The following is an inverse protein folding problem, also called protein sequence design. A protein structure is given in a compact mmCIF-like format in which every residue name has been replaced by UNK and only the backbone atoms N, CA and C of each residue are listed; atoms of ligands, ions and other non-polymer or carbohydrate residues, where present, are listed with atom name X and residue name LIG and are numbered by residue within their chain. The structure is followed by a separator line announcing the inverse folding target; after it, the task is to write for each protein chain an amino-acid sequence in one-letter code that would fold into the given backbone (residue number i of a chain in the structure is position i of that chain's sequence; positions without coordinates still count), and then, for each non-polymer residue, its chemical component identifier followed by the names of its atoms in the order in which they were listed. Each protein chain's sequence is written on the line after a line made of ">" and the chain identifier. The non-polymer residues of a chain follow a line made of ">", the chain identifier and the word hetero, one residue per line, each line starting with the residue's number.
data_IF_845472846723
#
_entry.id   IF_845472846723
#
_cell.length_a   1.000
_cell.length_b   1.000
_cell.length_c   1.000
_cell.angle_alpha   90.00
_cell.angle_beta   90.00
_cell.angle_gamma   90.00
#
_symmetry.space_group_name_H-M   'P 1'
#
loop_
_entity.id
_entity.type
_entity.pdbx_description
1 polymer ?
#
# COMPACT_ATOMS: atom_id res chain seq x y z
N UNK A 1 25.20 -7.26 -13.39
CA UNK A 1 24.74 -5.24 -13.85
C UNK A 1 23.45 -5.37 -13.19
N UNK A 2 23.08 -4.47 -12.21
CA UNK A 2 22.08 -3.53 -11.80
C UNK A 2 20.77 -3.56 -12.71
N UNK A 3 19.73 -4.57 -12.53
CA UNK A 3 18.37 -4.57 -13.84
C UNK A 3 17.36 -2.94 -13.55
N UNK A 4 17.91 -2.37 -12.63
CA UNK A 4 16.74 -1.07 -12.06
C UNK A 4 17.74 0.22 -12.04
N UNK A 5 17.42 1.22 -12.02
CA UNK A 5 17.64 2.51 -11.59
C UNK A 5 16.83 3.13 -10.57
N UNK A 6 17.63 3.34 -9.76
CA UNK A 6 16.49 4.55 -8.80
C UNK A 6 17.12 5.94 -8.25
N UNK A 7 16.02 6.65 -8.19
CA UNK A 7 16.89 8.31 -8.19
C UNK A 7 15.45 8.83 -7.71
N UNK A 8 15.47 9.89 -6.74
CA UNK A 8 14.87 10.81 -6.01
C UNK A 8 14.11 11.57 -7.40
N UNK A 9 12.72 11.61 -7.53
CA UNK A 9 12.24 12.32 -8.70
C UNK A 9 11.96 13.89 -8.77
N UNK A 10 11.13 13.99 -7.17
CA UNK A 10 10.96 15.30 -6.83
C UNK A 10 10.09 14.84 -5.10
N UNK A 11 10.03 16.22 -4.72
CA UNK A 11 9.46 16.16 -3.33
C UNK A 11 8.03 16.42 -2.99
N UNK A 12 7.22 16.52 -2.41
CA UNK A 12 6.12 16.60 -2.11
C UNK A 12 5.91 17.59 -0.70
N UNK A 13 5.17 19.14 -0.80
CA UNK A 13 5.18 19.68 0.28
C UNK A 13 3.70 19.72 0.78
N UNK A 14 3.34 19.09 2.03
CA UNK A 14 1.76 18.79 2.95
C UNK A 14 1.45 17.54 3.10
N UNK A 15 2.14 16.64 2.85
CA UNK A 15 1.70 15.26 3.43
C UNK A 15 3.41 14.64 3.81
N UNK A 16 3.15 14.30 4.97
CA UNK A 16 4.41 13.20 5.62
C UNK A 16 4.33 12.01 5.51
N UNK A 17 5.21 11.18 4.97
CA UNK A 17 5.19 9.67 5.20
C UNK A 17 4.00 8.84 4.63
N UNK A 18 3.62 9.41 2.76
CA UNK A 18 2.77 8.89 2.30
C UNK A 18 2.79 7.19 2.54
N UNK A 19 1.85 6.47 2.63
CA UNK A 19 1.27 4.91 3.09
C UNK A 19 1.13 3.95 1.92
N UNK A 20 1.07 4.93 0.78
CA UNK A 20 0.13 4.43 -0.55
C UNK A 20 0.21 5.34 -1.78
N UNK A 21 0.26 5.05 -2.74
CA UNK A 21 -0.16 6.06 -3.77
C UNK A 21 -0.59 5.32 -5.41
N UNK A 22 -1.27 6.08 -6.19
CA UNK A 22 -1.75 5.52 -7.34
C UNK A 22 -1.05 6.80 -8.60
N UNK A 23 -1.20 6.41 -9.38
CA UNK A 23 -0.37 7.33 -10.39
C UNK A 23 -1.61 7.22 -11.70
N UNK A 24 -2.69 8.26 -11.60
CA UNK A 24 -3.36 8.53 -12.94
C UNK A 24 -3.27 9.98 -13.75
N UNK A 25 -3.46 9.90 -14.80
CA UNK A 25 -3.98 11.23 -15.85
C UNK A 25 -3.02 12.25 -15.30
N UNK A 26 -1.64 12.26 -15.04
CA UNK A 26 -1.11 13.23 -14.22
C UNK A 26 -1.39 14.14 -12.81
N UNK A 27 -2.08 13.04 -11.80
CA UNK A 27 -2.05 13.58 -10.72
C UNK A 27 -1.64 12.36 -10.06
N UNK A 28 -1.21 12.04 -8.57
CA UNK A 28 -0.56 11.51 -7.98
C UNK A 28 -1.58 11.08 -6.82
N UNK A 29 -2.45 10.16 -6.33
CA UNK A 29 -3.19 9.70 -5.49
C UNK A 29 -2.12 9.74 -4.61
N UNK A 30 -2.52 9.91 -2.78
CA UNK A 30 -1.35 9.55 -1.73
C UNK A 30 -2.39 9.54 -0.87
N UNK A 31 -2.09 8.36 -0.08
CA UNK A 31 -2.82 8.46 1.45
C UNK A 31 -1.33 8.46 2.20
N UNK A 32 -1.77 8.37 3.39
CA UNK A 32 -1.22 8.85 4.89
C UNK A 32 -1.55 7.82 6.23
N UNK A 33 -0.98 7.39 7.02
CA UNK A 33 -1.89 6.01 8.06
C UNK A 33 -2.51 7.04 8.81
N UNK A 34 -1.92 8.25 9.37
CA UNK A 34 -2.10 9.10 10.45
C UNK A 34 -3.59 10.51 9.92
N UNK A 35 -4.07 9.86 8.64
CA UNK A 35 -4.68 11.31 8.15
C UNK A 35 -6.51 10.59 7.55
N UNK A 36 -7.07 11.42 7.93
CA UNK A 36 -8.02 10.98 6.75
C UNK A 36 -8.37 11.71 5.17
N UNK A 37 -7.68 12.11 5.08
CA UNK A 37 -7.55 12.91 3.54
C UNK A 37 -7.09 11.81 2.54
N UNK A 38 -7.85 11.97 1.44
CA UNK A 38 -7.17 11.80 0.29
C UNK A 38 -6.32 13.09 -0.14
N UNK A 39 -5.10 13.19 -0.84
CA UNK A 39 -4.18 13.47 -1.19
C UNK A 39 -3.80 13.23 -2.70
N UNK A 40 -4.46 15.17 -3.27
CA UNK A 40 -3.86 14.79 -4.95
C UNK A 40 -2.59 15.83 -5.34
N UNK A 41 -1.81 14.94 -5.90
CA UNK A 41 -0.58 15.90 -6.32
C UNK A 41 -0.75 15.98 -7.47
N UNK A 42 -0.75 17.16 -8.61
CA UNK A 42 -0.56 17.51 -9.98
C UNK A 42 0.60 17.56 -10.18
N UNK A 43 1.09 17.09 -11.51
CA UNK A 43 2.85 16.98 -12.04
C UNK A 43 2.95 17.94 -12.39
N UNK A 44 1.58 18.93 -13.36
CA UNK A 44 2.02 19.90 -14.07
C UNK A 44 2.23 21.23 -13.52
N UNK A 45 1.58 21.50 -12.13
CA UNK A 45 1.33 22.62 -11.95
C UNK A 45 1.64 22.59 -10.30
N UNK A 46 1.89 21.16 -10.00
CA UNK A 46 3.01 21.28 -8.90
C UNK A 46 2.08 21.76 -7.43
N UNK A 47 0.22 21.14 -7.53
CA UNK A 47 -0.40 21.87 -6.73
C UNK A 47 -0.82 20.40 -5.76
N UNK A 48 -0.94 20.12 -4.45
CA UNK A 48 -1.58 19.70 -3.92
C UNK A 48 -2.90 19.60 -3.40
N UNK A 49 -3.49 19.05 -3.44
CA UNK A 49 -5.74 18.95 -3.38
C UNK A 49 -5.87 18.38 -2.08
N UNK A 50 -6.35 18.24 -0.77
CA UNK A 50 -6.98 17.62 0.26
C UNK A 50 -8.48 17.49 -0.58
N UNK A 51 -8.89 16.18 -0.03
CA UNK A 51 -10.21 15.78 -0.16
C UNK A 51 -10.51 14.90 1.56
N UNK A 52 -11.46 15.49 2.07
CA UNK A 52 -11.86 14.76 3.24
C UNK A 52 -12.30 13.54 2.61
N UNK A 53 -12.09 12.32 4.34
CA UNK A 53 -12.85 11.30 3.29
C UNK A 53 -13.98 10.86 4.57
N UNK A 54 -14.22 11.77 5.84
CA UNK A 54 -15.19 11.90 6.69
C UNK A 54 -16.36 12.81 6.65
N UNK A 55 -17.46 12.94 6.81
CA UNK A 55 -18.76 13.21 6.82
C UNK A 55 -18.27 14.95 7.15
N UNK A 56 -19.19 15.94 6.53
CA UNK A 56 -19.37 17.23 6.61
C UNK A 56 -19.29 17.67 8.09
N UNK A 57 -20.02 16.83 9.17
CA UNK A 57 -19.87 17.22 10.47
C UNK A 57 -18.89 16.78 11.11
N UNK A 58 -18.32 15.59 11.18
CA UNK A 58 -17.18 15.32 11.12
C UNK A 58 -16.06 16.91 12.27
N UNK A 59 -15.79 16.50 13.72
CA UNK A 59 -15.17 18.10 13.93
C UNK A 59 -13.70 17.45 14.76
N UNK A 60 -13.22 16.66 13.94
CA UNK A 60 -11.94 15.40 14.66
C UNK A 60 -10.49 16.07 13.67
N UNK A 61 -9.47 15.98 14.21
CA UNK A 61 -8.74 16.24 13.47
C UNK A 61 -8.29 15.22 12.07
N UNK A 62 -8.11 15.60 10.74
CA UNK A 62 -7.94 15.52 9.41
C UNK A 62 -6.52 14.64 9.31
N UNK A 63 -5.51 16.07 10.03
CA UNK A 63 -4.06 15.14 9.84
C UNK A 63 -3.40 15.44 10.77
N UNK A 64 -2.34 14.31 10.90
CA UNK A 64 -1.87 13.62 12.49
C UNK A 64 -2.99 13.30 13.50
N UNK A 65 -3.79 12.16 12.92
CA UNK A 65 -4.78 12.30 13.78
C UNK A 65 -4.23 11.10 14.57
N UNK A 66 -4.51 11.21 16.19
CA UNK A 66 -4.13 10.59 16.91
C UNK A 66 -4.26 8.78 16.89
N UNK A 67 -3.28 8.00 17.12
CA UNK A 67 -2.95 6.92 16.78
C UNK A 67 -4.31 5.62 17.27
N UNK A 68 -5.08 6.09 18.17
CA UNK A 68 -6.00 5.91 18.84
C UNK A 68 -7.39 6.05 17.75
N UNK A 69 -7.38 6.90 17.51
CA UNK A 69 -8.73 7.33 16.42
C UNK A 69 -8.51 7.30 14.89
N UNK A 70 -7.04 6.94 14.55
CA UNK A 70 -6.62 6.98 12.79
C UNK A 70 -7.28 5.14 12.54
N UNK A 71 -7.66 5.79 11.51
CA UNK A 71 -8.41 4.90 10.63
C UNK A 71 -7.16 4.02 10.04
N UNK A 72 -5.89 4.57 10.12
CA UNK A 72 -4.63 3.49 9.45
C UNK A 72 -4.60 3.57 8.21
N UNK A 73 -5.52 4.12 7.15
CA UNK A 73 -4.74 3.51 5.49
C UNK A 73 -3.46 3.77 5.05
N UNK A 74 -3.63 1.64 5.29
CA UNK A 74 -1.88 1.29 4.67
C UNK A 74 -1.93 0.83 3.28
N UNK A 75 -3.17 0.93 2.79
CA UNK A 75 -3.16 0.30 1.40
C UNK A 75 -4.02 1.43 0.04
N UNK A 76 -4.54 1.54 -0.85
CA UNK A 76 -5.14 2.16 -1.88
C UNK A 76 -5.48 1.49 -3.26
N UNK A 77 -6.52 0.89 -3.51
CA UNK A 77 -6.79 0.30 -4.83
C UNK A 77 -7.50 1.36 -5.97
N UNK A 78 -7.39 1.37 -7.23
CA UNK A 78 -8.57 1.82 -8.19
C UNK A 78 -9.40 0.72 -8.67
N UNK A 79 -10.40 1.18 -8.86
CA UNK A 79 -11.45 0.27 -9.60
C UNK A 79 -12.24 1.64 -10.44
N UNK A 80 -12.30 1.51 -11.71
CA UNK A 80 -12.38 2.07 -12.69
C UNK A 80 -12.48 4.14 -12.28
N UNK A 81 -13.13 4.42 -11.95
CA UNK A 81 -12.88 5.87 -11.44
C UNK A 81 -13.12 6.44 -9.84
N UNK A 82 -13.29 5.01 -9.24
CA UNK A 82 -13.15 4.90 -7.92
C UNK A 82 -12.17 4.28 -7.43
N UNK A 83 -11.74 5.34 -6.31
CA UNK A 83 -10.93 4.95 -5.04
C UNK A 83 -11.11 4.13 -3.66
N UNK A 84 -10.41 2.93 -3.30
CA UNK A 84 -10.66 2.40 -2.34
C UNK A 84 -9.15 2.36 -1.26
N UNK A 85 -9.83 2.98 -0.15
CA UNK A 85 -8.55 3.04 0.73
C UNK A 85 -8.64 2.14 1.77
N UNK A 86 -8.35 1.07 2.31
CA UNK A 86 -8.02 -0.01 3.50
C UNK A 86 -7.36 0.49 4.64
N UNK A 87 -8.57 0.45 5.63
CA UNK A 87 -7.62 0.36 6.75
C UNK A 87 -6.45 -1.07 7.21
N UNK A 88 -5.77 -0.84 7.84
CA UNK A 88 -4.90 -2.06 8.05
C UNK A 88 -5.38 -3.12 8.71
N UNK A 89 -6.56 -3.33 9.49
CA UNK A 89 -7.45 -4.22 10.17
C UNK A 89 -7.02 -4.62 11.53
N UNK A 90 -5.43 -3.90 11.76
CA UNK A 90 -5.03 -4.78 13.22
C UNK A 90 -5.48 -4.25 13.94
N UNK A 91 -6.90 -3.37 14.43
CA UNK A 91 -7.43 -3.21 15.48
C UNK A 91 -9.00 -2.67 15.03
N UNK A 92 -9.99 -2.72 15.52
CA UNK A 92 -11.46 -2.27 15.68
C UNK A 92 -11.49 -1.34 14.61
N UNK A 93 -10.77 -0.38 15.09
CA UNK A 93 -10.90 1.19 14.09
C UNK A 93 -10.37 1.06 13.00
N UNK A 94 -9.41 0.23 12.61
CA UNK A 94 -9.09 0.09 11.16
C UNK A 94 -9.83 -0.67 10.43
N UNK A 95 -11.08 -1.40 10.93
CA UNK A 95 -11.70 -2.07 9.82
C UNK A 95 -12.66 -1.59 8.78
N UNK A 96 -12.39 -0.10 8.09
CA UNK A 96 -12.93 0.77 7.42
C UNK A 96 -12.26 0.58 6.13
N UNK A 97 -12.93 1.11 5.22
CA UNK A 97 -12.45 1.21 3.50
C UNK A 97 -13.43 2.57 3.28
N UNK A 98 -12.39 3.71 3.58
CA UNK A 98 -12.72 4.86 2.53
C UNK A 98 -13.00 4.87 1.52
N UNK A 99 -14.10 5.26 0.58
CA UNK A 99 -14.63 5.46 -0.81
C UNK A 99 -14.63 6.36 -1.46
N UNK A 100 -14.05 6.65 -2.54
CA UNK A 100 -14.54 7.86 -3.25
C UNK A 100 -14.03 7.60 -4.63
N UNK A 101 -15.32 8.65 -5.38
CA UNK A 101 -14.62 8.85 -6.97
C UNK A 101 -13.26 9.75 -6.98
N UNK A 102 -12.04 9.50 -7.53
CA UNK A 102 -11.22 9.83 -8.08
C UNK A 102 -11.20 11.18 -9.00
N UNK A 103 -12.38 11.13 -9.70
CA UNK A 103 -12.67 12.15 -10.87
C UNK A 103 -13.73 13.32 -10.79
N UNK A 104 -14.99 13.11 -10.07
CA UNK A 104 -15.87 13.64 -9.27
C UNK A 104 -15.45 14.45 -8.18
N UNK A 105 -14.63 13.68 -7.16
CA UNK A 105 -14.88 13.89 -5.58
C UNK A 105 -15.55 13.53 -4.80
N UNK A 106 -16.59 12.63 -4.99
CA UNK A 106 -18.08 12.06 -5.12
C UNK A 106 -17.47 11.74 -3.35
N UNK A 107 -17.36 11.70 -2.05
CA UNK A 107 -16.58 10.89 -1.40
C UNK A 107 -18.40 10.09 -0.76
N UNK A 108 -18.16 8.66 -0.86
CA UNK A 108 -18.74 7.39 -0.45
C UNK A 108 -18.93 7.27 0.82
N UNK A 109 -20.45 6.85 1.87
CA UNK A 109 -19.80 5.84 2.86
C UNK A 109 -18.78 5.14 3.50
N UNK A 110 -18.25 5.69 4.41
CA UNK A 110 -17.48 3.60 4.70
C UNK A 110 -17.90 2.57 4.66
N UNK A 111 -17.01 1.52 4.06
CA UNK A 111 -17.48 0.42 3.99
C UNK A 111 -17.13 0.02 5.38
N UNK A 112 -17.50 -1.04 6.06
CA UNK A 112 -17.29 -1.39 7.08
C UNK A 112 -16.82 -2.69 6.96
N UNK A 113 -15.70 -3.27 6.93
CA UNK A 113 -14.26 -4.22 6.30
C UNK A 113 -14.55 -5.32 7.80
N UNK A 114 -15.41 -4.90 8.68
CA UNK A 114 -15.08 -6.43 10.01
C UNK A 114 -15.04 -7.62 9.60
N UNK A 115 -16.57 -7.63 8.86
CA UNK A 115 -16.62 -9.09 8.75
C UNK A 115 -15.81 -10.05 7.62
N UNK A 116 -15.42 -9.13 6.78
CA UNK A 116 -14.47 -9.65 5.44
C UNK A 116 -13.00 -9.70 5.85
N UNK A 117 -12.32 -8.92 6.87
CA UNK A 117 -11.19 -9.04 7.53
C UNK A 117 -11.13 -10.51 8.36
N UNK A 118 -12.13 -10.72 9.56
CA UNK A 118 -12.43 -11.72 9.81
C UNK A 118 -12.38 -13.33 9.16
N UNK A 119 -13.07 -12.96 8.29
CA UNK A 119 -13.13 -14.19 7.34
C UNK A 119 -11.73 -14.05 6.61
N UNK A 120 -11.10 -13.25 6.31
CA UNK A 120 -9.41 -13.04 5.66
C UNK A 120 -8.48 -14.22 6.76
N UNK A 121 -9.01 -13.15 7.82
CA UNK A 121 -8.13 -14.14 9.52
C UNK A 121 -8.63 -15.50 9.04
N UNK A 122 -9.22 -15.93 9.46
CA UNK A 122 -10.08 -17.20 9.56
C UNK A 122 -9.60 -18.39 8.63
N UNK A 123 -9.35 -17.88 6.92
CA UNK A 123 -9.15 -18.04 5.71
C UNK A 123 -7.85 -18.13 5.63
N UNK A 124 -6.92 -17.34 6.35
CA UNK A 124 -5.33 -17.43 6.26
C UNK A 124 -4.61 -17.87 7.29
N UNK A 125 -5.15 -18.27 8.05
CA UNK A 125 -4.88 -18.80 9.57
C UNK A 125 -4.05 -17.18 10.23
N UNK A 126 -4.63 -17.01 10.32
CA UNK A 126 -3.74 -15.63 10.71
C UNK A 126 -4.14 -14.98 11.87
N UNK A 127 -3.73 -14.48 12.99
CA UNK A 127 -4.14 -14.46 14.12
C UNK A 127 -4.24 -12.80 14.11
N UNK A 128 -5.35 -12.02 15.18
CA UNK A 128 -5.37 -10.77 14.88
C UNK A 128 -4.04 -9.71 15.29
N UNK A 129 -3.06 -10.36 15.95
CA UNK A 129 -1.84 -9.72 16.16
C UNK A 129 -0.51 -10.29 14.88
N UNK A 130 -1.21 -10.35 13.78
CA UNK A 130 -0.32 -10.98 12.39
C UNK A 130 -1.11 -10.38 11.28
N UNK A 131 -2.49 -10.12 11.74
CA UNK A 131 -3.17 -9.34 10.61
C UNK A 131 -3.12 -7.85 10.11
N UNK A 132 -2.38 -7.65 9.00
CA UNK A 132 -2.43 -5.92 9.15
C UNK A 132 -2.10 -6.10 7.06
N UNK A 133 -3.41 -5.39 6.88
CA UNK A 133 -3.23 -5.00 5.40
C UNK A 133 -2.55 -3.84 5.01
N UNK A 134 -1.73 -3.66 3.73
CA UNK A 134 -0.76 -2.82 3.28
C UNK A 134 -0.30 -2.66 1.89
N UNK A 135 -1.25 -3.07 1.23
CA UNK A 135 -1.62 -3.27 -0.06
C UNK A 135 -2.87 -4.04 -0.99
N UNK A 136 -3.52 -3.17 -1.67
CA UNK A 136 -4.75 -3.67 -2.41
C UNK A 136 -4.31 -3.22 -3.97
N UNK A 137 -4.71 -4.31 -4.34
CA UNK A 137 -5.30 -4.57 -6.13
C UNK A 137 -6.21 -4.93 -6.76
N UNK A 138 -7.19 -4.23 -7.83
CA UNK A 138 -7.83 -4.80 -8.05
C UNK A 138 -7.82 -4.80 -9.70
N UNK A 139 -8.17 -5.95 -10.59
CA UNK A 139 -7.71 -6.39 -11.41
C UNK A 139 -8.50 -5.41 -12.87
N UNK A 140 -9.09 -4.62 -12.38
CA UNK A 140 -10.09 -4.12 -13.00
C UNK A 140 -11.74 -4.65 -13.46
N UNK A 141 -11.88 -5.40 -12.65
CA UNK A 141 -13.38 -6.24 -12.43
C UNK A 141 -13.48 -6.57 -11.30
N UNK A 142 -13.88 -7.79 -10.87
CA UNK A 142 -14.48 -8.56 -9.75
C UNK A 142 -13.16 -9.14 -8.69
N UNK A 143 -12.15 -9.57 -9.35
CA UNK A 143 -11.12 -9.42 -8.11
C UNK A 143 -10.50 -8.65 -7.75
N UNK A 144 -10.05 -8.81 -6.59
CA UNK A 144 -9.18 -8.25 -5.27
C UNK A 144 -7.84 -9.01 -5.02
N UNK A 145 -7.03 -8.33 -4.97
CA UNK A 145 -5.86 -9.02 -3.90
C UNK A 145 -5.77 -8.10 -3.20
N UNK A 146 -5.61 -8.67 -1.60
CA UNK A 146 -4.75 -8.01 -0.82
C UNK A 146 -4.05 -8.23 -0.07
N UNK A 147 -2.79 -7.64 0.39
CA UNK A 147 -1.76 -8.35 1.36
C UNK A 147 -1.23 -8.20 2.62
N UNK A 148 -1.22 -9.26 2.99
CA UNK A 148 -0.98 -9.30 4.64
C UNK A 148 0.45 -9.06 4.80
N UNK A 149 0.62 -8.11 5.25
CA UNK A 149 2.37 -7.61 5.83
C UNK A 149 2.79 -8.86 7.18
N UNK A 150 3.51 -8.92 6.66
CA UNK A 150 4.47 -10.02 8.09
C UNK A 150 5.45 -9.74 9.14
N UNK A 151 4.78 -8.45 9.53
CA UNK A 151 5.30 -7.41 10.74
C UNK A 151 4.87 -7.92 11.96
N UNK A 152 3.71 -9.07 12.13
CA UNK A 152 3.38 -9.77 13.09
C UNK A 152 4.59 -10.88 13.84
N UNK A 153 4.48 -11.30 15.08
CA UNK A 153 5.41 -12.50 15.77
C UNK A 153 5.49 -13.62 14.69
N UNK A 154 4.43 -14.00 13.76
CA UNK A 154 4.39 -15.11 13.07
C UNK A 154 5.54 -14.62 11.67
N UNK A 155 5.22 -14.00 11.21
CA UNK A 155 5.79 -13.03 9.75
C UNK A 155 4.92 -13.65 9.05
N UNK A 156 4.05 -13.67 8.89
CA UNK A 156 3.27 -14.32 7.63
C UNK A 156 2.90 -13.25 7.05
N UNK A 157 3.48 -13.19 5.95
CA UNK A 157 3.63 -12.76 4.49
C UNK A 157 2.35 -13.06 3.50
N UNK A 158 1.72 -13.05 3.26
CA UNK A 158 0.58 -13.59 1.87
C UNK A 158 -0.66 -12.92 1.10
N UNK A 159 -1.28 -13.29 0.54
CA UNK A 159 -1.88 -12.49 -0.41
C UNK A 159 -3.37 -13.04 -0.27
N UNK A 160 -4.29 -12.68 -0.08
CA UNK A 160 -5.67 -13.00 -0.30
C UNK A 160 -6.46 -12.90 -1.67
N UNK A 161 -6.48 -13.37 -2.91
CA UNK A 161 -7.41 -13.60 -3.50
C UNK A 161 -9.34 -13.20 -3.30
N UNK A 162 -9.43 -12.20 -3.62
CA UNK A 162 -11.02 -11.94 -3.24
C UNK A 162 -11.87 -12.03 -4.84
N UNK A 163 -13.03 -12.92 -5.04
CA UNK A 163 -13.88 -12.70 -6.03
C UNK A 163 -15.05 -12.47 -5.70
N UNK A 164 -15.74 -10.75 -5.96
CA UNK A 164 -16.73 -9.87 -5.41
C UNK A 164 -17.20 -8.83 -5.41
N UNK A 165 -17.94 -8.47 -4.49
CA UNK A 165 -17.91 -6.47 -4.88
C UNK A 165 -17.54 -6.26 -3.53
N UNK A 166 -16.91 -5.39 -3.14
CA UNK A 166 -15.89 -5.13 -2.01
C UNK A 166 -16.78 -4.88 -0.91
N UNK A 167 -17.86 -4.23 -1.04
CA UNK A 167 -19.16 -3.28 -0.23
C UNK A 167 -19.82 -4.76 0.20
N UNK A 168 -19.85 -6.07 -0.63
CA UNK A 168 -20.66 -7.27 -0.14
C UNK A 168 -20.21 -7.92 0.80
N UNK A 169 -20.66 -9.02 1.03
CA UNK A 169 -20.68 -10.48 2.47
C UNK A 169 -20.03 -11.46 1.86
N UNK A 170 -20.30 -11.60 0.12
CA UNK A 170 -20.17 -12.88 -0.22
C UNK A 170 -18.67 -13.00 -1.03
N UNK A 171 -18.00 -12.92 -0.50
CA UNK A 171 -16.63 -13.25 -1.12
C UNK A 171 -16.29 -14.56 -1.65
N UNK A 172 -15.81 -14.96 -2.50
CA UNK A 172 -14.89 -16.18 -2.48
C UNK A 172 -13.43 -15.95 -2.33
N UNK A 173 -12.83 -16.18 -1.04
CA UNK A 173 -11.65 -16.23 -0.67
C UNK A 173 -10.20 -17.00 -0.62
N UNK A 174 -9.13 -16.59 -1.60
CA UNK A 174 -8.26 -17.82 -1.54
C UNK A 174 -7.27 -16.79 -0.85
N UNK A 175 -6.50 -17.61 -0.13
CA UNK A 175 -4.82 -16.87 0.64
C UNK A 175 -4.03 -18.05 0.01
N UNK A 176 -2.85 -17.21 -0.31
CA UNK A 176 -1.44 -18.03 -0.60
C UNK A 176 -0.18 -17.19 -0.01
N UNK A 177 0.08 -18.01 1.29
CA UNK A 177 1.47 -17.52 1.57
C UNK A 177 2.72 -17.33 1.02
N UNK A 178 3.14 -16.17 1.35
CA UNK A 178 4.37 -15.99 0.56
C UNK A 178 5.53 -15.87 1.11
N UNK A 179 6.66 -16.66 0.65
CA UNK A 179 8.15 -16.38 1.15
C UNK A 179 8.72 -15.38 0.65
N UNK A 180 8.69 -14.10 1.21
CA UNK A 180 10.34 -13.49 0.73
C UNK A 180 11.69 -13.02 1.03
N UNK A 181 12.34 -12.91 0.82
CA UNK A 181 13.56 -12.84 0.94
C UNK A 181 14.26 -12.28 2.07
N UNK A 182 15.13 -12.61 2.58
CA UNK A 182 16.05 -11.23 4.14
C UNK A 182 17.04 -10.58 3.44
N UNK A 183 16.31 -9.19 4.02
CA UNK A 183 17.29 -7.88 3.29
C UNK A 183 18.45 -7.61 4.70
N UNK A 184 19.76 -8.07 4.87
CA UNK A 184 20.57 -7.81 6.25
C UNK A 184 20.10 -8.66 7.14
N UNK A 185 19.54 -9.65 6.86
CA UNK A 185 18.88 -10.99 8.22
C UNK A 185 17.58 -10.44 8.51
N UNK A 186 17.40 -9.19 8.63
CA UNK A 186 15.99 -8.96 8.70
C UNK A 186 15.05 -9.74 7.43
N UNK A 187 13.43 -9.92 8.16
CA UNK A 187 12.42 -10.39 7.27
C UNK A 187 11.83 -9.50 6.37
N UNK A 188 12.22 -9.33 5.26
CA UNK A 188 11.01 -8.45 4.17
C UNK A 188 9.27 -8.70 3.88
N UNK A 189 8.94 -8.12 4.15
CA UNK A 189 7.10 -7.80 4.24
C UNK A 189 6.77 -6.97 3.25
N UNK A 190 5.82 -7.21 2.74
CA UNK A 190 4.78 -6.41 1.81
C UNK A 190 4.68 -4.83 2.44
N UNK A 191 4.71 -4.37 1.42
CA UNK A 191 4.48 -2.52 1.90
C UNK A 191 3.73 -1.78 1.20
N UNK A 192 3.59 -1.98 -0.41
CA UNK A 192 2.21 -1.77 -1.23
C UNK A 192 2.50 -2.72 -2.98
N UNK A 193 1.34 -2.77 -3.75
CA UNK A 193 1.41 -3.18 -4.72
C UNK A 193 0.58 -3.10 -6.12
N UNK A 194 0.71 -3.06 -7.16
CA UNK A 194 0.53 -2.91 -8.56
C UNK A 194 0.10 -3.89 -9.12
N UNK A 195 -0.78 -3.87 -10.25
CA UNK A 195 -1.03 -4.74 -11.45
C UNK A 195 -0.85 -3.70 -12.44
N UNK A 196 0.63 -5.11 -13.31
CA UNK A 196 0.93 -4.15 -14.85
C UNK A 196 0.72 -5.62 -15.50
N UNK A 197 0.07 -5.41 -16.50
CA UNK A 197 -1.07 -6.34 -17.37
C UNK A 197 -1.51 -7.79 -16.27
N UNK A 198 -0.92 -9.16 -16.47
CA UNK A 198 -1.42 -10.30 -15.79
C UNK A 198 -0.52 -10.47 -14.59
N UNK A 199 0.44 -9.46 -14.16
CA UNK A 199 1.48 -9.29 -12.86
C UNK A 199 1.29 -8.34 -11.69
N UNK A 200 1.33 -9.44 -10.92
CA UNK A 200 1.67 -8.57 -9.43
C UNK A 200 3.06 -7.92 -9.05
N UNK A 201 2.96 -6.95 -9.44
CA UNK A 201 4.71 -6.28 -8.81
C UNK A 201 4.45 -5.47 -7.73
N UNK A 202 4.96 -5.55 -6.73
CA UNK A 202 5.14 -5.37 -5.21
C UNK A 202 6.41 -5.06 -4.90
N UNK A 203 6.52 -4.13 -3.57
CA UNK A 203 7.63 -3.87 -2.79
C UNK A 203 7.09 -4.68 -1.56
N UNK A 204 8.66 -4.56 -1.01
CA UNK A 204 8.39 -5.36 0.66
C UNK A 204 9.96 -4.79 1.46
N UNK A 205 9.33 -3.88 2.43
CA UNK A 205 10.79 -3.07 3.26
C UNK A 205 10.91 -4.68 4.56
N UNK A 206 12.41 -4.52 4.28
CA UNK A 206 12.90 -4.74 5.88
C UNK A 206 13.06 -3.97 6.93
N UNK A 207 12.70 -4.01 8.21
CA UNK A 207 12.82 -3.72 9.13
C UNK A 207 13.73 -4.56 10.61
N UNK A 208 14.67 -3.67 11.01
CA UNK A 208 15.45 -4.45 11.93
C UNK A 208 14.22 -5.16 13.20
N UNK A 209 14.34 -6.18 13.47
CA UNK A 209 13.62 -6.38 15.03
C UNK A 209 14.71 -7.17 15.77
N UNK A 210 15.03 -6.85 16.88
CA UNK A 210 15.44 -7.79 18.09
C UNK A 210 16.97 -8.43 18.33
N UNK A 211 17.98 -6.92 17.59
CA UNK A 211 19.56 -6.71 18.16
C UNK A 211 18.67 -5.41 19.25
N UNK A 212 19.96 -5.97 20.21
CA UNK A 212 19.86 -5.55 22.00
C UNK A 212 19.96 -3.52 21.39
N UNK A 213 20.24 -3.14 19.97
CA UNK A 213 21.08 -1.74 19.79
C UNK A 213 20.22 -0.87 18.78
N UNK A 214 19.46 -2.02 18.39
CA UNK A 214 18.63 -1.34 16.64
C UNK A 214 17.15 -1.87 16.75
N UNK A 215 16.22 -1.61 17.27
CA UNK A 215 14.99 -1.67 17.15
C UNK A 215 14.31 -0.62 16.23
N UNK A 216 13.63 -0.92 14.95
CA UNK A 216 13.00 0.05 14.17
C UNK A 216 14.33 0.56 12.76
N UNK A 217 14.82 -0.03 13.05
CA UNK A 217 16.52 0.25 11.68
C UNK A 217 15.63 -0.24 10.48
N UNK A 218 15.78 0.87 9.23
CA UNK A 218 15.41 0.58 7.77
C UNK A 218 16.39 -0.01 7.42
N UNK A 219 16.54 -1.45 6.90
CA UNK A 219 17.56 -2.64 6.80
C UNK A 219 17.39 -2.45 5.21
N UNK A 220 16.18 -2.30 4.18
CA UNK A 220 15.97 -1.58 2.96
C UNK A 220 14.87 -2.29 2.76
N UNK A 221 14.83 -1.99 0.88
CA UNK A 221 13.40 -2.50 0.38
C UNK A 221 14.14 -3.17 -0.78
N UNK A 222 12.83 -3.88 -1.28
CA UNK A 222 13.18 -5.01 -2.55
C UNK A 222 11.78 -4.68 -3.35
N UNK A 223 12.11 -4.85 -4.53
CA UNK A 223 11.09 -5.22 -5.45
C UNK A 223 11.13 -6.16 -6.08
N UNK A 224 9.58 -7.12 -6.15
CA UNK A 224 9.34 -8.30 -7.15
C UNK A 224 8.12 -8.15 -7.33
N UNK A 225 8.16 -9.45 -8.31
CA UNK A 225 6.95 -9.89 -9.32
C UNK A 225 6.33 -10.98 -8.59
N UNK A 226 4.74 -11.02 -8.92
CA UNK A 226 4.26 -12.45 -8.86
C UNK A 226 3.29 -12.53 -9.83
N UNK A 227 3.26 -14.03 -10.30
CA UNK A 227 2.54 -14.77 -11.63
C UNK A 227 1.08 -14.46 -11.05
N UNK A 228 -0.29 -14.09 -11.04
CA UNK A 228 -1.39 -14.19 -10.40
C UNK A 228 -2.30 -15.75 -11.16
N UNK A 229 -1.68 -16.59 -11.74
CA UNK A 229 -2.20 -17.52 -12.30
C UNK A 229 -1.46 -18.45 -11.09
N UNK A 230 -0.26 -18.66 -11.04
CA UNK A 230 0.29 -19.74 -9.57
C UNK A 230 0.64 -19.15 -8.78
N UNK A 231 -0.02 -17.98 -8.59
CA UNK A 231 0.38 -17.06 -7.42
C UNK A 231 1.68 -17.43 -6.27
N UNK A 232 2.81 -17.43 -7.67
CA UNK A 232 4.27 -17.86 -7.30
C UNK A 232 4.94 -16.11 -7.55
N UNK A 233 6.12 -15.85 -6.61
CA UNK A 233 6.96 -15.04 -6.83
C UNK A 233 7.95 -15.57 -8.20
N UNK A 234 8.17 -14.48 -8.97
CA UNK A 234 8.88 -14.79 -10.02
C UNK A 234 10.31 -14.06 -9.99
N UNK A 235 10.29 -13.10 -9.22
CA UNK A 235 11.70 -12.52 -8.92
C UNK A 235 11.58 -11.31 -7.94
N UNK A 236 13.16 -11.02 -7.11
CA UNK A 236 13.43 -9.87 -6.28
C UNK A 236 14.23 -9.32 -6.69
N UNK A 237 13.95 -8.36 -6.44
CA UNK A 237 15.22 -7.39 -6.48
C UNK A 237 15.52 -6.23 -5.01
N UNK A 238 16.50 -6.49 -4.70
CA UNK A 238 16.87 -5.20 -3.69
C UNK A 238 17.31 -3.50 -4.36
N UNK A 239 16.15 -2.72 -3.38
CA UNK A 239 16.21 -1.63 -4.53
C UNK A 239 16.72 -0.74 -3.52
N UNK A 240 16.77 -0.87 -2.53
CA UNK A 240 17.58 0.21 -1.82
C UNK A 240 18.35 -0.93 -0.37
N UNK A 241 19.15 -0.28 0.31
CA UNK A 241 19.65 -0.73 1.70
C UNK A 241 19.34 0.34 2.99
N UNK A 242 18.21 1.34 2.62
CA UNK A 242 18.35 2.40 3.75
C UNK A 242 16.63 3.27 3.66
N UNK A 243 16.50 3.05 2.37
CA UNK A 243 14.81 3.65 2.37
C UNK A 243 13.41 2.83 2.66
N UNK A 244 12.74 3.00 3.20
CA UNK A 244 11.18 2.19 3.60
C UNK A 244 10.59 2.52 2.45
N UNK A 245 10.07 1.89 1.34
CA UNK A 245 9.22 2.57 0.56
C UNK A 245 7.85 1.93 0.65
N UNK A 246 6.74 2.58 1.00
CA UNK A 246 5.45 2.35 1.44
C UNK A 246 4.36 2.70 0.63
N UNK A 247 4.88 2.75 -0.85
CA UNK A 247 3.75 3.19 -2.25
C UNK A 247 4.96 2.28 -3.56
N UNK A 248 3.64 2.19 -4.46
CA UNK A 248 4.25 1.91 -5.97
C UNK A 248 2.81 1.84 -6.60
N UNK A 249 3.27 2.68 -7.63
CA UNK A 249 2.51 2.74 -8.80
C UNK A 249 3.00 2.83 -10.14
N UNK A 250 2.43 2.00 -11.25
CA UNK A 250 2.94 2.38 -12.44
C UNK A 250 2.93 3.68 -12.86
N UNK A 251 4.20 4.41 -13.65
CA UNK A 251 4.64 5.52 -13.96
C UNK A 251 4.34 5.51 -15.26
N UNK A 252 5.08 4.84 -16.35
CA UNK A 252 5.44 4.42 -17.59
C UNK A 252 5.78 2.88 -18.12
N UNK A 253 5.03 3.14 -19.20
CA UNK A 253 5.88 1.94 -19.89
C UNK A 253 5.68 1.71 -21.09
N UNK A 254 7.08 1.67 -21.63
CA UNK A 254 7.31 1.52 -22.88
C UNK A 254 7.98 0.13 -23.31
N UNK A 255 7.69 -0.63 -24.36
CA UNK A 255 7.95 -2.30 -24.83
C UNK A 255 7.89 -3.23 -23.37
N UNK A 256 9.11 -3.41 -22.99
CA UNK A 256 10.12 -4.05 -21.87
C UNK A 256 10.35 -3.23 -20.71
N UNK A 257 10.71 -2.17 -20.91
CA UNK A 257 10.80 -0.97 -19.52
C UNK A 257 9.86 -0.32 -18.86
N UNK A 258 9.90 -0.65 -17.65
CA UNK A 258 8.60 -0.28 -17.07
C UNK A 258 9.36 0.96 -15.77
N UNK A 259 8.87 2.08 -15.64
CA UNK A 259 8.66 3.22 -14.91
C UNK A 259 7.88 3.18 -13.78
N UNK A 260 8.50 3.05 -12.49
CA UNK A 260 7.41 2.55 -11.39
C UNK A 260 7.99 4.21 -10.34
N UNK A 261 6.47 5.08 -9.91
CA UNK A 261 7.15 6.10 -9.10
C UNK A 261 6.91 5.41 -7.51
N UNK A 262 7.88 5.88 -6.37
CA UNK A 262 7.65 4.82 -5.53
C UNK A 262 7.16 6.39 -3.93
N UNK A 263 7.11 6.16 -3.02
CA UNK A 263 6.99 7.18 -1.67
C UNK A 263 7.63 6.58 -0.93
N UNK A 264 8.53 7.10 -0.56
CA UNK A 264 9.49 7.02 0.91
C UNK A 264 8.57 7.30 2.28
N UNK A 265 8.56 6.30 3.06
CA UNK A 265 8.24 6.47 4.73
C UNK A 265 9.95 6.79 5.61
N UNK A 266 9.50 8.01 6.20
CA UNK A 266 11.15 8.69 6.56
C UNK A 266 10.80 8.41 8.24
N UNK A 267 9.74 8.03 8.88
CA UNK A 267 9.24 7.78 10.03
C UNK A 267 9.48 9.28 10.50
N UNK A 268 9.46 10.47 9.84
CA UNK A 268 9.77 11.76 9.79
C UNK A 268 8.43 12.83 10.38
N UNK A 269 8.43 13.68 11.83
CA UNK A 269 7.38 14.52 11.69
C UNK A 269 7.47 15.90 10.52
N UNK A 270 8.31 15.00 9.21
CA UNK A 270 8.10 16.09 8.51
C UNK A 270 7.32 16.18 7.39
N UNK A 271 6.29 17.48 7.22
CA UNK A 271 5.26 17.38 6.34
C UNK A 271 5.80 17.36 5.19
N UNK A 272 6.14 16.73 4.52
CA UNK A 272 6.90 16.33 2.97
C UNK A 272 7.64 14.39 2.66
N UNK A 273 6.71 14.58 1.31
CA UNK A 273 7.11 13.22 1.02
C UNK A 273 8.49 12.97 -0.48
N UNK A 274 9.13 12.16 -0.16
CA UNK A 274 9.98 11.66 -1.13
C UNK A 274 9.38 11.37 -1.95
N UNK A 275 9.33 11.56 -3.47
CA UNK A 275 9.07 10.34 -4.46
C UNK A 275 10.09 9.98 -5.42
N UNK A 276 10.35 9.06 -5.58
CA UNK A 276 11.17 8.04 -5.99
C UNK A 276 10.86 7.34 -7.50
N UNK A 277 11.60 7.35 -8.65
CA UNK A 277 11.18 7.08 -9.69
C UNK A 277 12.44 5.72 -10.21
N UNK A 278 11.62 4.43 -10.16
CA UNK A 278 12.16 3.45 -10.65
C UNK A 278 12.42 3.02 -12.29
N UNK A 279 13.16 2.44 -12.51
CA UNK A 279 13.17 1.91 -13.48
C UNK A 279 13.12 0.52 -13.91
N UNK A 280 12.66 -0.30 -14.22
CA UNK A 280 12.94 -1.79 -14.39
C UNK A 280 13.07 -2.35 -15.59
N UNK A 281 13.44 -3.51 -16.57
CA UNK A 281 13.84 -4.09 -16.96
C UNK A 281 13.62 -5.86 -16.77
N UNK A 282 12.18 -6.12 -16.93
CA UNK A 282 12.41 -7.26 -16.09
C UNK A 282 12.58 -8.35 -17.32
#
# INVERSE_FOLDING_TARGET
>A
MQKFTLQLLFKIIGIGSASGLIYNNNSLYLIADNSHLLYEYNLDNKVLDKTPLVSKDYAGALENVPKKDKTDYEAIAAKGDDLYLFGSGSTENRNLIGHINGKTKEVYPHIDATDLYLAMQQFGEISPENFNIEAAVNDGGEVWYLFNRGNGPAAQNGIFTLTGTIDDTAFQIVYNKIKLPKIKGAQASFTDAVMVDNKLYFIAAAEGGNSTYADGEVSGTLIGRINIDKMKVEFTEVISTKNKFEGITLYKKEGKTLEFLLCEDTDSDAAESDIYKITVKP
#
